data_IF_534154564178
#
_entry.id   IF_534154564178
#
_cell.length_a   1.000
_cell.length_b   1.000
_cell.length_c   1.000
_cell.angle_alpha   90.00
_cell.angle_beta   90.00
_cell.angle_gamma   90.00
#
_symmetry.space_group_name_H-M   'P 1'
#
loop_
_entity.id
_entity.type
_entity.pdbx_description
1 polymer ?
#
# COMPACT_ATOMS: atom_id res chain seq x y z
N UNK A 1 76.83 -5.51 -9.40
CA UNK A 1 76.34 -5.79 -8.01
C UNK A 1 76.22 -4.08 -7.28
N UNK A 2 75.68 -3.36 -7.72
CA UNK A 2 73.88 -3.53 -7.15
C UNK A 2 73.16 -2.66 -7.81
N UNK A 3 72.14 -3.02 -9.28
CA UNK A 3 71.45 -2.02 -9.94
C UNK A 3 69.73 -2.70 -9.74
N UNK A 4 69.43 -3.33 -8.48
CA UNK A 4 68.57 -3.96 -8.10
C UNK A 4 68.37 -3.27 -6.58
N UNK A 5 68.15 -2.01 -5.97
CA UNK A 5 67.32 -1.65 -4.86
C UNK A 5 66.53 0.46 -5.23
N UNK A 6 65.08 -0.33 -5.02
CA UNK A 6 64.25 1.10 -4.85
C UNK A 6 63.84 1.59 -6.24
N UNK A 7 63.15 0.85 -7.38
CA UNK A 7 62.31 0.95 -7.98
C UNK A 7 60.60 1.58 -7.57
N UNK A 8 60.60 1.41 -6.34
CA UNK A 8 59.93 0.87 -5.46
C UNK A 8 58.64 1.85 -4.85
N UNK A 9 59.47 3.22 -4.66
CA UNK A 9 58.65 3.92 -3.66
C UNK A 9 57.87 5.36 -4.19
N UNK A 10 58.06 5.65 -5.59
CA UNK A 10 57.56 6.80 -6.48
C UNK A 10 56.25 6.88 -7.75
N UNK A 11 55.51 6.33 -7.65
CA UNK A 11 54.89 5.61 -8.11
C UNK A 11 53.25 5.37 -8.03
N UNK A 12 53.46 5.53 -6.68
CA UNK A 12 51.69 5.14 -5.66
C UNK A 12 51.56 6.50 -4.74
N UNK A 13 51.57 6.95 -5.78
CA UNK A 13 50.90 8.43 -5.21
C UNK A 13 50.11 9.14 -6.17
N UNK A 14 49.83 8.90 -7.20
CA UNK A 14 48.41 9.62 -8.21
C UNK A 14 47.85 8.23 -8.78
N UNK A 15 47.76 7.44 -8.36
CA UNK A 15 46.64 6.35 -8.76
C UNK A 15 45.27 6.23 -7.52
N UNK A 16 45.34 7.18 -6.98
CA UNK A 16 43.98 6.95 -6.06
C UNK A 16 43.03 7.94 -5.86
N UNK A 17 43.13 9.00 -6.91
CA UNK A 17 42.40 10.17 -6.79
C UNK A 17 41.70 10.41 -8.10
N UNK A 18 40.58 9.26 -8.55
CA UNK A 18 40.11 9.26 -10.00
C UNK A 18 39.25 8.10 -10.27
N UNK A 19 38.50 7.59 -8.72
CA UNK A 19 37.66 6.85 -8.76
C UNK A 19 36.25 7.54 -7.98
N UNK A 20 36.18 8.46 -7.54
CA UNK A 20 35.13 9.30 -6.69
C UNK A 20 34.17 10.37 -7.68
N UNK A 21 34.01 9.64 -8.83
CA UNK A 21 33.08 10.70 -9.71
C UNK A 21 32.74 9.96 -10.77
N UNK A 22 31.96 8.80 -10.20
CA UNK A 22 31.02 7.99 -10.74
C UNK A 22 29.62 7.45 -9.90
N UNK A 23 29.43 8.37 -9.00
CA UNK A 23 28.38 7.95 -8.73
C UNK A 23 27.23 9.21 -8.03
N UNK A 24 27.27 10.06 -9.64
CA UNK A 24 26.03 10.86 -9.07
C UNK A 24 25.30 11.15 -10.64
N UNK A 25 24.87 9.92 -11.36
CA UNK A 25 24.13 9.94 -12.92
C UNK A 25 23.54 8.67 -12.32
N UNK A 26 22.83 8.51 -11.15
CA UNK A 26 21.34 7.73 -11.53
C UNK A 26 20.16 9.11 -11.52
N UNK A 27 20.34 9.27 -13.00
CA UNK A 27 18.63 9.62 -13.67
C UNK A 27 18.03 8.74 -13.90
N UNK A 28 17.49 7.97 -13.17
CA UNK A 28 16.62 6.95 -13.28
C UNK A 28 15.31 7.56 -14.15
N UNK A 29 15.15 7.66 -15.42
CA UNK A 29 14.47 7.72 -16.83
C UNK A 29 13.78 6.12 -16.55
N UNK A 30 13.22 5.94 -15.36
CA UNK A 30 12.46 4.06 -15.49
C UNK A 30 10.82 5.04 -15.58
N UNK A 31 10.26 4.15 -16.19
CA UNK A 31 8.56 4.62 -16.52
C UNK A 31 8.10 4.48 -15.12
N UNK A 32 8.13 5.93 -14.72
CA UNK A 32 7.60 6.15 -13.49
C UNK A 32 6.00 6.15 -13.26
N UNK A 33 5.42 5.46 -12.66
CA UNK A 33 4.00 6.01 -12.16
C UNK A 33 3.77 6.98 -11.72
N UNK A 34 2.88 7.40 -11.25
CA UNK A 34 2.23 9.04 -11.12
C UNK A 34 1.81 8.62 -9.52
N UNK A 35 2.58 9.72 -8.80
CA UNK A 35 2.45 9.54 -7.11
C UNK A 35 0.82 10.23 -6.76
N UNK A 36 0.48 10.65 -7.49
CA UNK A 36 -1.27 10.98 -7.20
C UNK A 36 -1.96 9.57 -8.22
N UNK A 37 -1.88 8.68 -8.82
CA UNK A 37 -2.37 7.40 -9.44
C UNK A 37 -2.06 6.49 -7.78
N UNK A 38 -1.06 6.51 -7.64
CA UNK A 38 -0.66 5.49 -6.48
C UNK A 38 -1.30 5.96 -5.04
N UNK A 39 -1.44 7.43 -4.59
CA UNK A 39 -2.45 8.02 -3.54
C UNK A 39 -3.67 7.75 -3.67
N UNK A 40 -4.33 7.89 -5.22
CA UNK A 40 -5.95 7.80 -5.46
C UNK A 40 -6.14 6.21 -5.39
N UNK A 41 -5.65 5.63 -5.50
CA UNK A 41 -5.67 4.01 -5.82
C UNK A 41 -5.70 3.60 -4.34
N UNK A 42 -4.75 3.71 -3.36
CA UNK A 42 -4.54 3.59 -1.95
C UNK A 42 -5.87 3.74 -1.54
N UNK A 43 -6.06 5.57 -1.42
CA UNK A 43 -7.29 5.61 -0.95
C UNK A 43 -8.80 5.39 -1.15
N UNK A 44 -8.50 4.62 -2.86
CA UNK A 44 -10.26 4.29 -3.36
C UNK A 44 -10.15 3.05 -2.27
N UNK A 45 -9.23 1.87 -2.28
CA UNK A 45 -9.00 0.91 -1.66
C UNK A 45 -9.54 1.13 0.20
N UNK A 46 -9.47 2.20 0.70
CA UNK A 46 -9.48 2.17 2.04
C UNK A 46 -11.20 2.52 2.04
N UNK A 47 -11.62 3.42 1.37
CA UNK A 47 -13.02 3.80 1.11
C UNK A 47 -13.85 2.68 0.83
N UNK A 48 -13.35 1.61 -0.06
CA UNK A 48 -13.94 0.43 -0.32
C UNK A 48 -14.33 0.01 0.51
N UNK A 49 -13.19 -0.34 1.27
CA UNK A 49 -13.27 -1.53 2.66
C UNK A 49 -13.82 -0.74 3.95
N UNK A 50 -13.88 0.71 3.78
CA UNK A 50 -14.71 1.55 5.25
C UNK A 50 -16.53 1.37 4.57
N UNK A 51 -16.76 1.74 3.06
CA UNK A 51 -17.97 1.74 3.39
C UNK A 51 -18.95 0.69 2.08
N UNK A 52 -17.94 -0.08 2.01
CA UNK A 52 -18.29 -1.90 0.51
C UNK A 52 -18.41 -0.85 -0.51
N UNK A 53 -18.76 -1.93 -1.53
CA UNK A 53 -18.62 -1.23 -3.07
C UNK A 53 -19.58 -0.93 -3.21
N UNK A 54 -20.59 -1.36 -2.82
CA UNK A 54 -22.68 -0.96 -3.54
C UNK A 54 -22.75 0.66 -2.51
N UNK A 55 -22.15 1.01 -1.90
CA UNK A 55 -22.80 1.86 -0.66
C UNK A 55 -23.07 3.00 -1.34
N UNK A 56 -24.62 3.71 -1.41
CA UNK A 56 -24.58 5.38 -1.64
C UNK A 56 -23.08 6.37 -1.12
N UNK A 57 -23.31 6.09 0.25
CA UNK A 57 -22.00 7.03 0.67
C UNK A 57 -20.37 6.86 0.35
N UNK A 58 -20.06 5.24 0.26
CA UNK A 58 -18.72 4.80 -0.78
C UNK A 58 -18.63 5.24 -1.80
N UNK A 59 -19.83 5.71 -2.67
CA UNK A 59 -19.88 5.85 -3.82
C UNK A 59 -19.50 7.25 -3.96
N UNK A 60 -19.87 8.56 -3.03
CA UNK A 60 -19.57 9.51 -2.82
C UNK A 60 -17.92 9.96 -2.40
N UNK A 61 -17.67 9.15 -1.56
CA UNK A 61 -16.28 9.32 -1.20
C UNK A 61 -15.41 8.76 -1.75
N UNK A 62 -16.15 7.80 -3.09
CA UNK A 62 -14.78 7.21 -3.94
C UNK A 62 -14.74 8.36 -4.92
N UNK A 63 -15.83 9.35 -5.82
CA UNK A 63 -15.96 10.42 -6.41
C UNK A 63 -15.16 11.63 -5.67
N UNK A 64 -15.61 11.79 -4.13
CA UNK A 64 -14.60 13.10 -3.59
C UNK A 64 -12.86 12.73 -3.88
N UNK A 65 -12.51 11.27 -3.61
CA UNK A 65 -11.31 10.43 -3.76
C UNK A 65 -10.63 10.81 -5.46
N UNK A 66 -11.44 10.49 -5.89
CA UNK A 66 -10.70 10.94 -7.70
C UNK A 66 -10.62 12.08 -7.91
N UNK A 67 -11.09 12.83 -7.18
CA UNK A 67 -11.58 14.49 -7.95
C UNK A 67 -10.14 15.27 -6.77
N UNK A 68 -9.80 14.48 -5.99
CA UNK A 68 -9.08 14.67 -4.57
C UNK A 68 -7.17 15.40 -5.82
N UNK A 69 -7.44 13.47 -6.47
CA UNK A 69 -6.12 13.65 -7.15
C UNK A 69 -6.25 14.01 -8.36
N UNK A 70 -7.39 15.20 -9.02
CA UNK A 70 -7.40 15.53 -10.44
C UNK A 70 -7.31 14.56 -11.25
N UNK A 71 -8.77 13.31 -10.92
CA UNK A 71 -9.39 12.36 -12.26
C UNK A 71 -10.19 12.23 -12.12
N UNK A 72 -10.86 11.85 -13.26
CA UNK A 72 -12.51 11.35 -13.54
C UNK A 72 -12.14 9.74 -13.34
N UNK A 73 -13.38 9.58 -13.61
CA UNK A 73 -13.90 7.55 -13.76
C UNK A 73 -12.65 7.32 -14.50
N UNK A 74 -13.51 8.05 -15.78
CA UNK A 74 -12.54 7.39 -17.06
C UNK A 74 -10.90 7.29 -17.09
N UNK A 75 -10.45 8.58 -16.65
CA UNK A 75 -9.16 8.95 -16.93
C UNK A 75 -8.26 8.07 -15.58
N UNK A 76 -8.94 8.22 -14.88
CA UNK A 76 -8.06 6.33 -13.47
C UNK A 76 -8.33 5.12 -14.48
N UNK A 77 -9.58 4.99 -14.92
CA UNK A 77 -9.66 3.89 -15.66
C UNK A 77 -8.51 3.47 -16.49
N UNK A 78 -8.19 4.56 -17.28
CA UNK A 78 -7.32 4.36 -18.75
C UNK A 78 -6.00 4.06 -18.01
N UNK A 79 -5.63 4.71 -16.74
CA UNK A 79 -4.45 5.10 -17.07
C UNK A 79 -3.98 3.62 -15.44
N UNK A 80 -5.38 3.27 -15.41
CA UNK A 80 -5.08 1.42 -14.46
C UNK A 80 -4.77 0.31 -15.56
N UNK A 81 -5.73 0.55 -16.64
CA UNK A 81 -5.40 -0.62 -17.55
C UNK A 81 -4.32 -0.37 -18.73
N UNK A 82 -3.54 0.91 -18.82
CA UNK A 82 -2.14 1.28 -19.15
C UNK A 82 -1.39 0.28 -18.24
N UNK A 83 -1.50 0.62 -16.98
CA UNK A 83 -0.05 -0.17 -15.87
C UNK A 83 -0.34 -1.23 -16.17
N UNK A 84 -1.47 -1.94 -15.82
CA UNK A 84 -2.29 -3.50 -16.22
C UNK A 84 -1.07 -4.20 -17.39
N UNK A 85 -1.10 -3.60 -18.58
CA UNK A 85 -0.51 -3.62 -19.79
C UNK A 85 0.58 -3.61 -20.27
N UNK A 86 1.45 -3.11 -19.15
CA UNK A 86 2.84 -2.07 -19.63
C UNK A 86 3.77 -2.92 -18.41
N UNK A 87 4.31 -3.93 -18.41
CA UNK A 87 5.11 -4.89 -17.84
C UNK A 87 6.12 -3.58 -16.64
N UNK A 88 6.54 -2.41 -17.50
CA UNK A 88 7.25 -1.80 -17.25
C UNK A 88 6.56 -0.80 -16.48
N UNK A 89 5.80 -0.79 -16.28
CA UNK A 89 5.13 -0.05 -15.35
C UNK A 89 4.60 -0.59 -14.21
N UNK A 90 4.18 -1.94 -14.24
CA UNK A 90 3.76 -2.94 -13.06
C UNK A 90 4.32 -2.95 -12.01
N UNK A 91 5.48 -3.24 -12.09
CA UNK A 91 6.51 -3.30 -11.15
C UNK A 91 6.48 -2.01 -10.16
N UNK A 92 7.01 -0.82 -11.11
CA UNK A 92 7.47 -0.11 -10.22
C UNK A 92 5.95 0.47 -9.39
N UNK A 93 4.32 0.47 -10.06
CA UNK A 93 3.10 0.81 -9.46
C UNK A 93 3.27 -0.12 -7.89
N UNK A 94 3.84 -1.42 -8.85
CA UNK A 94 3.73 -2.30 -7.06
C UNK A 94 4.64 -1.97 -6.08
N UNK A 95 5.84 -1.46 -6.00
CA UNK A 95 6.37 -0.79 -5.13
C UNK A 95 6.04 -0.12 -4.62
N UNK A 96 5.71 1.07 -5.41
CA UNK A 96 5.25 2.35 -5.08
C UNK A 96 3.61 2.01 -3.83
N UNK A 97 3.02 1.42 -4.49
CA UNK A 97 1.63 1.03 -3.52
C UNK A 97 2.01 0.04 -2.28
N UNK A 98 2.76 -1.07 -2.54
CA UNK A 98 3.35 -0.94 -0.69
C UNK A 98 3.94 -0.51 0.18
N UNK A 99 5.42 0.76 -0.21
CA UNK A 99 5.84 1.86 -0.04
C UNK A 99 4.26 3.12 0.71
N UNK A 100 3.25 3.13 0.20
CA UNK A 100 2.30 4.05 0.39
C UNK A 100 1.31 3.07 1.92
N UNK A 101 1.43 1.95 1.43
CA UNK A 101 0.67 1.06 2.74
C UNK A 101 1.48 1.73 3.97
N UNK A 102 2.81 1.10 3.71
CA UNK A 102 3.60 1.10 5.14
C UNK A 102 3.29 2.32 5.61
N UNK A 103 3.25 3.67 5.13
CA UNK A 103 3.81 4.83 5.55
C UNK A 103 2.37 5.04 6.05
N UNK A 104 1.19 4.35 5.91
CA UNK A 104 0.03 4.57 6.29
C UNK A 104 -0.01 4.17 8.10
N UNK A 105 0.65 2.81 8.19
CA UNK A 105 0.88 1.76 9.07
C UNK A 105 2.19 2.27 10.32
N UNK A 106 2.79 2.79 9.18
CA UNK A 106 4.03 3.41 10.17
C UNK A 106 3.77 4.75 11.11
N UNK A 107 3.01 5.44 9.99
CA UNK A 107 2.23 6.63 11.18
C UNK A 107 1.42 6.71 11.74
N UNK A 108 0.55 5.29 11.98
CA UNK A 108 -0.12 4.97 12.80
C UNK A 108 0.41 4.60 14.57
N UNK A 109 1.67 3.72 13.60
CA UNK A 109 2.20 3.59 15.33
C UNK A 109 3.07 4.22 15.97
N UNK A 110 3.55 5.71 15.33
CA UNK A 110 4.06 6.80 15.91
C UNK A 110 2.88 7.53 16.87
N UNK A 111 1.73 7.99 16.11
CA UNK A 111 1.32 8.68 16.94
C UNK A 111 0.38 7.75 18.18
N UNK A 112 0.33 6.53 18.21
CA UNK A 112 0.22 5.36 19.50
C UNK A 112 1.18 5.58 20.22
N UNK A 113 2.79 5.95 19.76
CA UNK A 113 3.65 6.06 20.96
C UNK A 113 4.18 7.47 21.57
N UNK A 114 3.91 8.82 21.15
CA UNK A 114 3.68 9.69 21.37
C UNK A 114 2.23 9.89 22.18
N UNK A 115 1.20 9.54 22.23
CA UNK A 115 0.03 9.74 23.08
C UNK A 115 -0.23 8.95 24.31
N UNK A 116 1.18 9.06 25.20
CA UNK A 116 1.45 8.16 26.21
C UNK A 116 0.77 9.33 27.25
N UNK A 117 -0.26 10.02 27.32
CA UNK A 117 -0.99 10.92 28.49
C UNK A 117 -2.16 10.23 28.65
N UNK A 118 -2.47 9.81 29.55
CA UNK A 118 -3.65 9.05 30.45
C UNK A 118 -4.86 10.02 29.95
N UNK A 119 -5.90 9.50 29.01
CA UNK A 119 -7.17 10.01 29.04
C UNK A 119 -8.01 8.29 29.24
N UNK A 120 -8.35 8.39 30.44
CA UNK A 120 -9.43 7.33 30.96
C UNK A 120 -10.63 8.03 29.97
N UNK A 121 -11.07 6.96 28.33
CA UNK A 121 -11.98 7.17 27.58
C UNK A 121 -12.76 5.92 28.33
N UNK A 122 -13.69 6.24 29.04
CA UNK A 122 -15.39 5.31 29.12
C UNK A 122 -15.94 4.94 27.79
N UNK A 123 -15.29 3.71 27.63
CA UNK A 123 -16.27 3.34 26.46
C UNK A 123 -17.61 2.81 26.77
N UNK A 124 -18.79 3.46 26.08
CA UNK A 124 -19.66 3.15 26.37
C UNK A 124 -19.92 1.81 26.17
N UNK A 125 -20.35 0.74 27.57
CA UNK A 125 -20.82 -0.41 27.37
C UNK A 125 -22.35 -0.66 27.10
N UNK A 126 -22.72 -0.35 25.72
CA UNK A 126 -23.88 -0.57 25.27
C UNK A 126 -23.71 -1.77 23.80
N UNK A 127 -23.09 -3.28 24.32
CA UNK A 127 -23.32 -4.55 23.47
C UNK A 127 -24.32 -5.28 24.44
N UNK A 128 -25.73 -5.10 23.98
CA UNK A 128 -26.69 -6.05 24.23
C UNK A 128 -25.77 -7.68 24.33
N UNK A 129 -26.26 -8.82 25.29
CA UNK A 129 -25.59 -9.93 25.48
C UNK A 129 -26.14 -10.63 23.72
N UNK A 130 -25.41 -11.14 22.97
CA UNK A 130 -25.85 -12.20 22.17
C UNK A 130 -26.29 -13.53 23.05
N UNK A 131 -27.54 -13.61 23.49
CA UNK A 131 -28.23 -14.80 24.09
C UNK A 131 -28.03 -15.64 22.73
N UNK A 132 -27.87 -17.11 22.88
CA UNK A 132 -27.68 -18.40 23.00
C UNK A 132 -28.68 -18.31 21.25
N UNK A 133 -27.58 -18.45 20.16
CA UNK A 133 -28.10 -19.83 18.95
C UNK A 133 -27.09 -20.36 18.77
N UNK A 134 -27.11 -21.78 20.10
CA UNK A 134 -27.07 -22.55 20.11
C UNK A 134 -27.72 -24.35 20.38
N UNK A 135 -29.00 -23.76 20.02
CA UNK A 135 -29.91 -24.97 20.57
C UNK A 135 -31.00 -24.99 19.21
N UNK A 136 -30.38 -25.98 18.25
CA UNK A 136 -31.51 -27.09 18.25
C UNK A 136 -30.54 -27.86 16.73
N UNK A 137 -30.11 -28.83 17.11
CA UNK A 137 -29.60 -30.12 16.50
C UNK A 137 -31.46 -30.78 15.39
N UNK A 138 -31.31 -30.98 14.34
CA UNK A 138 -32.23 -31.88 13.65
C UNK A 138 -32.55 -32.85 13.89
N UNK A 139 -33.63 -33.80 13.31
CA UNK A 139 -34.02 -33.34 12.21
C UNK A 139 -35.66 -33.90 12.10
N UNK A 140 -35.98 -33.69 10.83
CA UNK A 140 -37.59 -34.24 11.26
C UNK A 140 -37.44 -34.58 9.16
N UNK A 141 -37.50 -35.91 8.72
CA UNK A 141 -37.69 -36.19 7.33
C UNK A 141 -39.15 -37.07 7.31
N UNK A 142 -40.14 -37.60 6.25
CA UNK A 142 -41.20 -37.32 5.81
C UNK A 142 -42.69 -38.01 6.63
N UNK A 143 -43.94 -37.53 6.40
CA UNK A 143 -45.11 -38.09 6.49
C UNK A 143 -45.47 -38.45 4.86
N UNK A 144 -45.69 -39.72 4.12
CA UNK A 144 -46.28 -40.11 3.56
C UNK A 144 -47.95 -40.22 4.49
N UNK A 145 -48.70 -39.97 3.79
CA UNK A 145 -50.76 -40.32 3.65
C UNK A 145 -50.86 -40.03 2.61
N UNK A 146 -51.47 -40.51 1.16
CA UNK A 146 -52.38 -41.49 1.13
C UNK A 146 -54.02 -41.41 1.36
N UNK A 147 -54.49 -40.80 0.15
CA UNK A 147 -56.27 -40.71 -0.13
C UNK A 147 -57.34 -40.74 0.76
N UNK A 148 -58.59 -40.25 0.52
CA UNK A 148 -59.38 -41.11 -0.72
C UNK A 148 -59.20 -39.91 -1.90
#
# INVERSE_FOLDING_TARGET
>A
MDFLKMRWTFRSRLFLGSLFLFLSACVENGSTVSENFVNAYIELRVVSREYGEISPDGRIARTEVLKKYGYTRASFEAEAENIKRDPDLWEPFQIAAVARIDSLVGKHTRQRNEGGERHHVKFPQNRKPLHDINQMHSPLRPKKEVHP
#
